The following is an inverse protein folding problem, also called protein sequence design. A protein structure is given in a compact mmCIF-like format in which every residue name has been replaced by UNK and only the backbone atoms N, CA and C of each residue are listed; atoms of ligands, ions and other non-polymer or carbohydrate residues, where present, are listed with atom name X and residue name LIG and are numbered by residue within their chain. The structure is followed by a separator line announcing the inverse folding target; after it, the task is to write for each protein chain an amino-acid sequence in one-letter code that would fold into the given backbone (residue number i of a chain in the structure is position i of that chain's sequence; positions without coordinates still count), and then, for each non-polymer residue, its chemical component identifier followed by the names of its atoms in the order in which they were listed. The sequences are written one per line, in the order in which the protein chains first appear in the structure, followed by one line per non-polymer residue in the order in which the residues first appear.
data_IF_013159162658
#
_entry.id   IF_013159162658
#
_cell.length_a   1.000
_cell.length_b   1.000
_cell.length_c   1.000
_cell.angle_alpha   90.00
_cell.angle_beta   90.00
_cell.angle_gamma   90.00
#
_symmetry.space_group_name_H-M   'P 1'
#
loop_
_entity.id
_entity.type
_entity.pdbx_description
1 polymer ?
#
# COMPACT_ATOMS: atom_id res chain seq x y z
N UNK A 1 3.30 -23.85 6.74
CA UNK A 1 3.67 -23.72 5.13
C UNK A 1 2.03 -23.56 4.97
N UNK A 2 1.75 -22.89 4.31
CA UNK A 2 0.20 -22.33 3.53
C UNK A 2 1.04 -21.70 2.04
N UNK A 3 0.15 -22.24 0.92
CA UNK A 3 0.42 -21.54 -0.28
C UNK A 3 -0.77 -21.65 -0.93
N UNK A 4 -1.75 -20.52 -1.49
CA UNK A 4 -2.83 -20.51 -2.35
C UNK A 4 -2.37 -19.46 -3.67
N UNK A 5 -3.08 -19.66 -4.48
CA UNK A 5 -2.91 -18.93 -5.89
C UNK A 5 -4.69 -18.79 -6.88
N UNK A 6 -4.71 -17.40 -6.52
CA UNK A 6 -6.01 -17.25 -6.60
C UNK A 6 -5.96 -16.67 -8.16
N UNK A 7 -6.92 -16.48 -9.44
CA UNK A 7 -7.18 -15.71 -10.33
C UNK A 7 -8.32 -15.15 -10.41
N UNK A 8 -8.40 -13.60 -11.04
CA UNK A 8 -9.80 -12.53 -11.15
C UNK A 8 -9.40 -12.31 -12.25
N UNK A 9 -10.73 -12.81 -13.33
CA UNK A 9 -10.90 -11.96 -14.52
C UNK A 9 -12.03 -10.73 -14.20
N UNK A 10 -11.53 -9.44 -14.69
CA UNK A 10 -12.15 -8.79 -14.76
C UNK A 10 -12.88 -7.96 -16.12
N UNK A 11 -13.88 -7.29 -15.76
CA UNK A 11 -14.28 -7.29 -17.15
C UNK A 11 -15.63 -5.72 -17.08
N UNK A 12 -15.19 -4.90 -17.59
CA UNK A 12 -15.80 -3.66 -17.41
C UNK A 12 -15.85 -2.64 -18.93
N UNK A 13 -17.01 -2.18 -19.57
CA UNK A 13 -17.23 -2.14 -20.90
C UNK A 13 -15.88 -0.93 -21.34
N UNK A 14 -15.06 -0.01 -20.39
CA UNK A 14 -13.70 0.89 -20.37
C UNK A 14 -12.22 -0.48 -20.71
N UNK A 15 -12.42 -1.57 -19.60
CA UNK A 15 -11.50 -2.13 -19.44
C UNK A 15 -11.22 -3.39 -18.99
N UNK A 16 -10.26 -4.69 -19.58
CA UNK A 16 -10.65 -5.94 -19.05
C UNK A 16 -9.19 -6.66 -18.60
N UNK A 17 -9.00 -7.03 -17.77
CA UNK A 17 -7.64 -7.98 -16.92
C UNK A 17 -8.12 -8.81 -16.34
N UNK A 18 -6.67 -9.95 -16.70
CA UNK A 18 -6.44 -10.57 -15.34
C UNK A 18 -5.53 -10.35 -14.52
N UNK A 19 -5.83 -10.97 -13.30
CA UNK A 19 -4.93 -10.26 -12.34
C UNK A 19 -4.69 -11.64 -11.31
N UNK A 20 -4.15 -11.91 -11.38
CA UNK A 20 -3.47 -13.14 -10.29
C UNK A 20 -2.92 -12.78 -8.47
N UNK A 21 -3.16 -13.36 -7.58
CA UNK A 21 -3.32 -13.37 -6.19
C UNK A 21 -2.48 -14.43 -5.73
N UNK A 22 -1.16 -14.32 -5.89
CA UNK A 22 -0.65 -15.49 -5.02
C UNK A 22 -0.43 -15.01 -3.27
N UNK A 23 -0.50 -16.02 -2.67
CA UNK A 23 -0.52 -15.89 -1.22
C UNK A 23 0.61 -17.14 -0.85
N UNK A 24 1.41 -16.82 -0.06
CA UNK A 24 2.69 -17.30 0.86
C UNK A 24 2.97 -17.44 2.10
N UNK A 25 2.43 -18.26 3.03
CA UNK A 25 3.10 -18.05 4.28
C UNK A 25 3.97 -19.31 5.02
N UNK A 26 4.93 -18.74 5.08
CA UNK A 26 6.26 -19.93 5.62
C UNK A 26 6.81 -19.87 7.22
N UNK A 27 6.40 -19.99 7.49
CA UNK A 27 6.97 -20.17 9.60
C UNK A 27 8.17 -21.34 9.99
N UNK A 28 9.36 -21.01 10.40
CA UNK A 28 10.58 -21.51 10.48
C UNK A 28 11.07 -21.94 11.92
N UNK A 29 10.96 -22.57 12.43
CA UNK A 29 11.47 -22.66 13.98
C UNK A 29 12.99 -22.63 13.59
N UNK A 30 14.57 -22.25 13.52
CA UNK A 30 15.45 -22.93 13.70
C UNK A 30 15.67 -23.59 14.60
N UNK A 31 16.01 -23.47 15.71
CA UNK A 31 16.51 -23.10 17.27
C UNK A 31 15.26 -22.64 18.34
N UNK A 32 15.45 -22.88 19.35
CA UNK A 32 14.88 -22.47 20.44
C UNK A 32 14.89 -20.77 20.58
N UNK A 33 13.84 -20.33 20.70
CA UNK A 33 13.73 -18.49 21.08
C UNK A 33 13.68 -17.85 19.47
N UNK A 34 14.06 -19.19 18.18
CA UNK A 34 14.17 -18.54 16.96
C UNK A 34 12.82 -18.43 16.00
N UNK A 35 12.34 -17.23 15.65
CA UNK A 35 11.04 -17.61 15.22
C UNK A 35 11.37 -16.64 13.48
N UNK A 36 10.93 -17.54 12.30
CA UNK A 36 11.29 -16.50 11.32
C UNK A 36 10.14 -16.95 10.65
N UNK A 37 9.91 -15.57 9.88
CA UNK A 37 8.30 -15.96 8.97
C UNK A 37 8.40 -15.32 7.66
N UNK A 38 8.13 -15.84 6.70
CA UNK A 38 8.02 -15.00 5.38
C UNK A 38 6.85 -15.17 4.71
N UNK A 39 6.30 -14.07 4.39
CA UNK A 39 5.28 -13.97 3.45
C UNK A 39 5.05 -13.22 2.27
N UNK A 40 4.22 -13.86 1.34
CA UNK A 40 3.98 -13.11 0.09
C UNK A 40 2.22 -13.34 0.20
N UNK A 41 1.84 -11.64 0.00
CA UNK A 41 0.33 -11.31 -0.12
C UNK A 41 0.02 -10.74 -1.46
N UNK A 42 -1.08 -10.50 -1.89
CA UNK A 42 -1.82 -9.46 -2.77
C UNK A 42 -2.91 -9.51 -2.35
N UNK A 43 -3.29 -8.35 -2.82
CA UNK A 43 -5.02 -7.42 -2.79
C UNK A 43 -5.01 -6.38 -3.76
N UNK A 44 -6.23 -6.21 -3.69
CA UNK A 44 -6.82 -5.70 -4.97
C UNK A 44 -7.72 -5.00 -4.26
N UNK A 45 -7.39 -3.44 -4.91
CA UNK A 45 -8.08 -2.33 -3.97
C UNK A 45 -9.29 -1.68 -5.39
N UNK A 46 -10.66 -1.73 -5.44
CA UNK A 46 -11.52 -0.99 -6.11
C UNK A 46 -11.60 0.63 -6.10
N UNK A 47 -11.54 1.23 -7.06
CA UNK A 47 -11.95 2.80 -7.07
C UNK A 47 -13.76 2.88 -5.89
N UNK A 48 -13.82 4.02 -5.27
CA UNK A 48 -15.19 4.21 -5.24
C UNK A 48 -15.91 4.44 -6.01
N UNK A 49 -17.32 4.04 -5.92
CA UNK A 49 -18.28 5.13 -7.36
C UNK A 49 -18.47 6.03 -7.05
N UNK A 50 -18.54 7.23 -6.00
CA UNK A 50 -18.35 8.50 -5.76
C UNK A 50 -17.09 9.26 -6.84
N UNK A 51 -15.84 8.34 -6.78
CA UNK A 51 -14.69 8.56 -7.38
C UNK A 51 -14.74 8.41 -8.73
N UNK A 52 -15.37 7.92 -9.48
CA UNK A 52 -15.62 7.15 -10.81
C UNK A 52 -16.81 8.37 -12.08
N UNK A 53 -17.94 8.73 -10.86
CA UNK A 53 -18.95 9.63 -11.66
C UNK A 53 -18.26 10.67 -12.17
N UNK A 54 -18.97 10.97 -13.26
CA UNK A 54 -18.68 12.38 -14.06
C UNK A 54 -18.96 13.30 -13.25
N UNK A 55 -19.78 13.46 -12.27
CA UNK A 55 -19.72 14.83 -11.25
C UNK A 55 -18.46 15.45 -11.30
N UNK A 56 -18.98 16.91 -11.03
CA UNK A 56 -18.19 17.74 -10.17
C UNK A 56 -19.00 18.27 -9.02
N UNK A 57 -18.58 18.41 -8.05
CA UNK A 57 -18.87 18.72 -6.58
C UNK A 57 -18.18 20.22 -6.20
N UNK A 58 -18.48 21.32 -6.24
CA UNK A 58 -17.82 22.11 -5.47
C UNK A 58 -17.95 22.30 -4.10
N UNK A 59 -16.87 22.75 -3.55
CA UNK A 59 -16.80 22.65 -1.82
C UNK A 59 -15.95 24.41 -1.75
N UNK A 60 -15.79 24.98 -0.47
CA UNK A 60 -15.33 26.34 0.20
C UNK A 60 -15.38 27.25 -0.77
N UNK A 61 -17.12 27.59 -1.13
CA UNK A 61 -17.30 28.62 -1.46
C UNK A 61 -17.11 28.12 -3.12
N UNK A 62 -16.62 27.60 -3.79
CA UNK A 62 -16.55 26.98 -4.95
C UNK A 62 -14.76 27.45 -5.26
N UNK A 63 -14.18 27.59 -4.88
CA UNK A 63 -12.47 27.61 -4.77
C UNK A 63 -12.22 25.75 -4.82
N UNK A 64 -12.91 25.31 -4.50
CA UNK A 64 -12.74 23.57 -4.43
C UNK A 64 -13.49 23.02 -5.85
N UNK A 65 -12.80 22.61 -6.42
CA UNK A 65 -13.61 21.52 -7.66
C UNK A 65 -13.08 19.92 -7.11
N UNK A 66 -14.56 19.17 -7.03
CA UNK A 66 -13.94 17.41 -6.82
C UNK A 66 -14.33 16.92 -8.35
N UNK A 67 -13.36 16.02 -9.04
CA UNK A 67 -13.96 15.88 -9.72
C UNK A 67 -13.79 14.53 -10.45
N UNK A 68 -14.86 13.65 -10.53
CA UNK A 68 -14.76 11.91 -10.55
C UNK A 68 -13.91 11.72 -12.08
N UNK A 69 -13.33 10.63 -11.99
CA UNK A 69 -12.84 9.89 -13.23
C UNK A 69 -13.38 8.65 -13.53
N UNK A 70 -14.29 8.54 -14.42
CA UNK A 70 -14.64 7.29 -15.22
C UNK A 70 -13.52 6.30 -15.63
N UNK A 71 -12.87 6.67 -15.93
CA UNK A 71 -11.18 5.90 -16.54
C UNK A 71 -10.08 5.32 -15.16
N UNK A 72 -11.01 5.45 -14.16
CA UNK A 72 -10.36 5.10 -12.78
C UNK A 72 -9.92 3.26 -12.85
N UNK A 73 -9.01 2.84 -12.93
CA UNK A 73 -8.37 1.16 -12.94
C UNK A 73 -8.48 1.06 -11.35
N UNK A 74 -8.59 -0.24 -11.11
CA UNK A 74 -8.31 -1.15 -9.61
C UNK A 74 -6.80 -1.15 -9.38
N UNK A 75 -6.36 -0.81 -8.41
CA UNK A 75 -4.87 -0.60 -8.19
C UNK A 75 -4.93 -2.53 -7.78
N UNK A 76 -3.58 -3.25 -7.94
CA UNK A 76 -2.90 -4.66 -7.62
C UNK A 76 -1.64 -4.07 -6.73
N UNK A 77 -1.67 -4.58 -5.78
CA UNK A 77 -0.65 -4.59 -4.58
C UNK A 77 -0.38 -6.05 -4.30
N UNK A 78 1.16 -6.06 -4.63
CA UNK A 78 1.84 -6.77 -3.84
C UNK A 78 2.38 -6.97 -3.03
N UNK A 79 2.85 -7.57 -1.81
CA UNK A 79 3.84 -7.30 -0.81
C UNK A 79 4.23 -8.80 -0.29
N UNK A 80 5.44 -8.62 -0.50
CA UNK A 80 6.52 -9.54 0.54
C UNK A 80 6.96 -9.12 1.94
N UNK A 81 7.02 -10.18 2.84
CA UNK A 81 6.95 -9.57 4.08
C UNK A 81 8.35 -10.65 5.20
N UNK A 82 9.28 -9.98 5.55
CA UNK A 82 9.95 -11.23 6.65
C UNK A 82 10.09 -10.67 7.53
N UNK A 83 10.07 -11.91 8.71
CA UNK A 83 9.81 -11.80 9.90
C UNK A 83 10.32 -11.73 10.71
N UNK A 84 11.46 -11.13 11.42
CA UNK A 84 12.69 -12.76 12.15
C UNK A 84 12.34 -12.13 13.97
N UNK A 85 11.95 -12.84 14.99
CA UNK A 85 11.58 -12.63 15.89
C UNK A 85 12.86 -13.46 17.17
N UNK A 86 13.44 -12.56 17.86
CA UNK A 86 14.36 -13.60 18.30
C UNK A 86 14.43 -13.71 20.08
N UNK A 87 14.01 -14.61 20.94
CA UNK A 87 13.59 -15.03 22.17
C UNK A 87 12.34 -13.93 22.80
N UNK A 88 11.30 -13.86 21.57
CA UNK A 88 10.30 -12.99 21.69
C UNK A 88 10.61 -11.31 22.53
N UNK A 89 11.79 -10.87 22.25
CA UNK A 89 11.90 -9.64 22.79
C UNK A 89 12.74 -9.02 21.06
N UNK A 90 13.49 -9.22 20.72
CA UNK A 90 14.45 -8.50 19.30
C UNK A 90 13.14 -9.54 18.55
N UNK A 91 12.60 -8.42 17.57
CA UNK A 91 12.04 -8.39 16.05
C UNK A 91 12.59 -7.28 15.13
N UNK A 92 12.97 -7.76 14.11
CA UNK A 92 13.23 -7.38 12.86
C UNK A 92 11.96 -7.71 11.77
N UNK A 93 11.48 -6.95 11.10
CA UNK A 93 10.66 -6.94 9.66
C UNK A 93 11.37 -5.97 8.41
N UNK A 94 11.05 -6.41 7.26
CA UNK A 94 11.52 -6.41 6.55
C UNK A 94 10.32 -6.08 4.95
N UNK A 95 10.45 -5.14 4.23
CA UNK A 95 9.02 -5.62 3.37
C UNK A 95 9.48 -4.78 2.54
N UNK A 96 8.71 -5.19 1.11
CA UNK A 96 8.55 -4.69 0.30
C UNK A 96 7.00 -5.09 -0.49
N UNK A 97 6.26 -4.04 -1.45
CA UNK A 97 5.27 -3.63 -1.86
C UNK A 97 5.40 -3.06 -3.08
N UNK A 98 5.08 -3.61 -4.29
CA UNK A 98 4.73 -2.95 -5.67
C UNK A 98 3.19 -3.03 -5.93
N UNK A 99 2.69 -1.82 -5.90
CA UNK A 99 1.71 -1.52 -6.12
C UNK A 99 1.02 -1.50 -7.62
N UNK A 100 0.31 -1.68 -8.62
CA UNK A 100 0.26 -1.74 -10.12
C UNK A 100 -0.87 -0.78 -10.12
N UNK A 101 -1.15 0.22 -11.12
CA UNK A 101 -2.60 1.16 -11.24
C UNK A 101 -2.84 1.76 -10.16
N UNK A 102 -1.66 2.16 -9.06
CA UNK A 102 -1.83 2.85 -7.62
C UNK A 102 -2.87 4.34 -8.43
N UNK A 103 -4.28 4.67 -7.31
CA UNK A 103 -4.52 5.64 -7.93
C UNK A 103 -4.75 6.81 -6.62
N UNK A 104 -4.61 7.95 -6.18
CA UNK A 104 -4.42 8.89 -5.05
C UNK A 104 -5.08 10.04 -5.91
N UNK A 105 -5.42 10.74 -4.96
CA UNK A 105 -6.46 12.30 -5.25
C UNK A 105 -5.65 13.14 -5.40
N UNK A 106 -5.21 13.53 -6.57
CA UNK A 106 -3.99 14.57 -6.78
C UNK A 106 -4.99 16.06 -7.23
N UNK A 107 -4.56 16.98 -6.07
CA UNK A 107 -4.95 18.40 -6.20
C UNK A 107 -3.89 19.27 -7.56
N UNK A 108 -4.36 19.74 -8.15
CA UNK A 108 -4.07 20.54 -9.44
C UNK A 108 -5.02 22.32 -9.69
N UNK A 109 -3.90 23.36 -9.61
CA UNK A 109 -4.39 24.45 -10.15
C UNK A 109 -5.03 24.35 -11.23
N UNK A 110 -6.56 25.19 -11.78
CA UNK A 110 -6.94 25.32 -12.85
C UNK A 110 -5.92 26.43 -13.40
N UNK A 111 -5.91 26.72 -14.70
CA UNK A 111 -5.11 27.76 -15.66
C UNK A 111 -6.43 28.86 -15.61
N UNK A 112 -7.67 28.69 -15.76
CA UNK A 112 -8.42 29.50 -16.38
C UNK A 112 -9.45 30.32 -15.59
N UNK A 113 -9.21 29.88 -14.02
CA UNK A 113 -9.47 30.28 -13.09
C UNK A 113 -8.87 30.25 -11.50
N UNK A 114 -9.16 30.73 -10.72
CA UNK A 114 -8.67 30.33 -9.03
C UNK A 114 -9.13 29.51 -8.38
N UNK A 115 -9.29 28.20 -8.71
CA UNK A 115 -10.05 26.98 -7.97
C UNK A 115 -9.44 25.97 -8.44
N UNK A 116 -8.68 25.21 -7.13
CA UNK A 116 -8.01 23.72 -6.89
C UNK A 116 -9.05 23.15 -7.18
N UNK A 117 -8.57 22.04 -8.26
CA UNK A 117 -9.73 21.00 -8.64
C UNK A 117 -8.44 19.21 -8.27
N UNK A 118 -9.14 18.60 -7.79
CA UNK A 118 -9.27 17.52 -6.71
C UNK A 118 -9.45 16.26 -7.77
N UNK A 119 -8.61 15.41 -8.22
CA UNK A 119 -9.17 13.94 -8.86
C UNK A 119 -8.18 13.24 -8.90
N UNK A 120 -9.04 11.88 -8.56
CA UNK A 120 -8.49 10.61 -8.60
C UNK A 120 -7.94 10.56 -9.86
N UNK A 121 -6.39 10.10 -10.02
CA UNK A 121 -5.68 9.52 -11.10
C UNK A 121 -4.80 8.42 -10.89
N UNK A 122 -4.43 7.69 -11.81
CA UNK A 122 -3.96 6.66 -12.37
C UNK A 122 -2.46 6.70 -12.27
N UNK A 123 -1.32 6.17 -11.50
CA UNK A 123 -0.19 6.10 -12.18
C UNK A 123 0.28 4.72 -12.06
N UNK A 124 1.39 4.39 -12.88
CA UNK A 124 1.75 3.25 -13.80
C UNK A 124 2.07 2.37 -12.16
N UNK A 125 3.06 2.61 -11.15
CA UNK A 125 3.00 1.80 -10.13
C UNK A 125 3.19 2.86 -8.80
N UNK A 126 3.13 2.42 -7.95
CA UNK A 126 4.09 2.49 -6.60
C UNK A 126 5.05 1.62 -5.63
N UNK A 127 5.62 1.69 -4.85
CA UNK A 127 6.82 0.96 -4.81
C UNK A 127 7.18 1.44 -3.29
N UNK A 128 7.31 0.52 -2.03
CA UNK A 128 7.11 0.81 -0.87
C UNK A 128 8.51 -0.27 -0.91
N UNK A 129 9.41 0.08 0.15
CA UNK A 129 10.13 -0.87 0.99
C UNK A 129 10.44 -0.46 2.59
N UNK A 130 10.81 -1.09 3.34
CA UNK A 130 11.01 -0.74 4.43
C UNK A 130 11.71 -1.92 5.22
N UNK A 131 11.90 -1.35 6.55
CA UNK A 131 12.66 -2.09 7.80
C UNK A 131 12.33 -1.70 8.76
N UNK A 132 11.97 -2.33 9.89
CA UNK A 132 11.75 -1.96 10.90
C UNK A 132 12.51 -2.65 12.00
N UNK A 133 13.00 -2.44 13.26
CA UNK A 133 13.57 -3.25 14.13
C UNK A 133 13.25 -2.80 15.33
N UNK A 134 13.23 -3.58 16.64
CA UNK A 134 12.51 -3.19 17.94
C UNK A 134 13.07 -4.33 18.67
N UNK A 135 13.82 -3.44 19.92
CA UNK A 135 14.34 -3.96 20.87
C UNK A 135 14.20 -3.49 22.55
N UNK A 136 14.07 -4.40 23.07
CA UNK A 136 14.15 -3.81 25.34
C UNK A 136 14.86 -2.95 24.98
N UNK A 137 14.64 -2.14 26.13
CA UNK A 137 15.79 -0.71 26.83
C UNK A 137 15.64 -0.48 27.85
N UNK A 138 16.35 -1.03 28.91
CA UNK A 138 16.57 -1.02 30.02
C UNK A 138 17.89 0.51 30.46
N UNK A 139 17.63 1.04 30.54
CA UNK A 139 18.58 2.11 30.74
C UNK A 139 19.09 2.33 32.63
N UNK A 140 17.97 1.67 33.23
CA UNK A 140 17.83 1.54 34.55
C UNK A 140 16.85 0.39 35.16
N UNK A 141 17.64 -0.33 36.34
CA UNK A 141 16.44 -1.89 36.57
C UNK A 141 15.03 -1.25 36.85
N UNK A 142 14.47 -0.08 37.34
CA UNK A 142 13.51 -0.03 37.13
C UNK A 142 12.59 1.10 36.23
N UNK A 143 13.18 1.20 34.58
CA UNK A 143 12.84 1.21 33.69
C UNK A 143 12.59 0.58 32.92
N UNK A 144 10.94 0.06 32.70
CA UNK A 144 11.34 -0.82 30.94
C UNK A 144 10.81 0.22 30.14
N UNK A 145 11.28 0.01 28.94
CA UNK A 145 11.29 0.48 27.63
C UNK A 145 11.37 -0.29 26.36
N UNK A 146 11.23 0.48 25.58
CA UNK A 146 11.20 -0.48 23.89
C UNK A 146 11.70 0.62 23.05
N UNK A 147 12.84 0.33 21.77
CA UNK A 147 13.46 1.48 21.19
C UNK A 147 12.71 0.29 19.79
N UNK A 148 11.76 1.39 19.32
CA UNK A 148 11.96 0.97 17.45
C UNK A 148 12.41 2.43 17.16
N UNK A 149 12.95 1.00 15.77
CA UNK A 149 13.45 2.38 14.67
C UNK A 149 12.58 1.58 13.28
N UNK A 150 12.48 2.73 12.83
CA UNK A 150 11.63 2.45 11.34
C UNK A 150 12.07 3.46 10.22
N UNK A 151 12.16 2.59 8.84
CA UNK A 151 12.69 3.45 8.21
C UNK A 151 12.24 2.46 6.61
N UNK A 152 11.30 3.79 6.04
CA UNK A 152 10.49 3.35 4.95
C UNK A 152 11.38 4.22 3.48
N UNK A 153 11.02 3.61 2.44
CA UNK A 153 11.75 4.31 0.84
C UNK A 153 10.12 3.89 0.48
N UNK A 154 9.81 5.15 0.00
CA UNK A 154 8.88 5.03 -1.03
C UNK A 154 8.99 5.77 -2.51
N UNK A 155 8.69 4.92 -3.59
CA UNK A 155 9.28 5.44 -5.04
C UNK A 155 7.90 5.04 -5.85
N UNK A 156 7.27 6.23 -6.41
CA UNK A 156 6.10 6.66 -8.13
C UNK A 156 6.43 6.87 -8.93
N UNK A 157 5.72 6.28 -9.98
CA UNK A 157 5.93 6.69 -11.32
C UNK A 157 4.75 7.17 -11.72
N UNK A 158 4.42 8.26 -12.13
CA UNK A 158 3.33 9.17 -13.06
C UNK A 158 3.15 8.74 -14.78
N UNK A 159 2.25 8.31 -14.98
CA UNK A 159 1.88 8.58 -16.53
C UNK A 159 2.01 10.31 -16.88
N UNK A 160 3.12 10.34 -17.67
CA UNK A 160 3.17 11.87 -18.49
C UNK A 160 2.22 11.38 -19.73
#
# INVERSE_FOLDING_TARGET
MEVSLAAEYYHTPLWHQWDLFPTLNLTWLPATGHVIQMGVSSDKRYPQYWTMNNFVTYSNGGYNEIVGNPGLRPSVKYRAQFVYVLHSKYQMVAWYAHCKDYFVQTPYQRSDRLTIQYQYLNFNYQRQAGIQASAPFKPWGWWDARLTLIGVWMHWSATT
#
